data_IF_966829458283
#
_entry.id   IF_966829458283
#
_cell.length_a   1.000
_cell.length_b   1.000
_cell.length_c   1.000
_cell.angle_alpha   90.00
_cell.angle_beta   90.00
_cell.angle_gamma   90.00
#
_symmetry.space_group_name_H-M   'P 1'
#
loop_
_entity.id
_entity.type
_entity.pdbx_description
1 polymer ?
#
# COMPACT_ATOMS: atom_id res chain seq x y z
N UNK A 1 -6.75 33.87 -28.43
CA UNK A 1 -6.31 33.33 -27.28
C UNK A 1 -7.27 33.54 -25.84
N UNK A 2 -8.66 33.35 -26.28
CA UNK A 2 -9.75 32.27 -26.30
C UNK A 2 -10.46 32.34 -24.79
N UNK A 3 -11.30 33.01 -24.73
CA UNK A 3 -11.58 33.00 -22.90
C UNK A 3 -12.37 31.45 -22.54
N UNK A 4 -12.98 30.87 -23.84
CA UNK A 4 -12.91 29.53 -23.45
C UNK A 4 -11.71 28.13 -22.67
N UNK A 5 -10.90 28.37 -23.04
CA UNK A 5 -9.12 27.73 -22.64
C UNK A 5 -9.05 28.60 -21.09
N UNK A 6 -9.70 29.46 -21.01
CA UNK A 6 -9.23 30.26 -19.60
C UNK A 6 -10.40 29.16 -18.30
N UNK A 7 -11.48 29.43 -19.19
CA UNK A 7 -12.75 29.17 -18.52
C UNK A 7 -12.55 27.71 -17.93
N UNK A 8 -12.21 26.19 -18.79
CA UNK A 8 -12.23 25.64 -19.14
C UNK A 8 -10.89 24.99 -17.91
N UNK A 9 -9.64 25.52 -17.90
CA UNK A 9 -8.48 25.54 -16.81
C UNK A 9 -9.59 25.96 -15.51
N UNK A 10 -9.88 26.87 -15.37
CA UNK A 10 -10.38 26.67 -14.03
C UNK A 10 -11.31 26.13 -13.21
N UNK A 11 -12.21 25.79 -14.60
CA UNK A 11 -13.40 24.07 -14.30
C UNK A 11 -12.44 23.11 -13.93
N UNK A 12 -11.59 23.00 -14.48
CA UNK A 12 -10.31 21.84 -14.30
C UNK A 12 -9.71 21.68 -12.97
N UNK A 13 -9.24 23.20 -12.67
CA UNK A 13 -8.64 23.58 -11.35
C UNK A 13 -10.04 23.00 -9.63
N UNK A 14 -10.90 23.67 -10.01
CA UNK A 14 -11.92 23.53 -9.30
C UNK A 14 -12.35 22.06 -9.26
N UNK A 15 -12.39 21.24 -9.98
CA UNK A 15 -12.50 19.56 -9.60
C UNK A 15 -11.58 19.16 -9.07
N UNK A 16 -10.20 19.41 -9.46
CA UNK A 16 -8.97 18.84 -8.52
C UNK A 16 -9.32 18.90 -6.91
N UNK A 17 -9.71 20.46 -7.06
CA UNK A 17 -9.93 20.88 -5.43
C UNK A 17 -10.73 19.93 -4.39
N UNK A 18 -12.04 19.72 -5.37
CA UNK A 18 -13.16 19.08 -4.73
C UNK A 18 -12.88 17.59 -4.04
N UNK A 19 -11.83 17.25 -4.47
CA UNK A 19 -11.45 15.56 -3.98
C UNK A 19 -10.65 15.68 -2.35
N UNK A 20 -10.85 16.44 -1.91
CA UNK A 20 -9.83 17.04 -0.34
C UNK A 20 -10.40 16.01 0.85
N UNK A 21 -11.96 15.62 0.47
CA UNK A 21 -12.84 15.15 1.65
C UNK A 21 -12.57 13.43 1.73
N UNK A 22 -11.20 13.26 2.12
CA UNK A 22 -10.69 11.84 2.62
C UNK A 22 -11.56 11.65 4.33
N UNK A 23 -12.76 11.39 3.89
CA UNK A 23 -13.93 10.54 4.77
C UNK A 23 -12.18 9.69 6.04
N UNK A 24 -12.36 9.99 7.06
CA UNK A 24 -11.47 9.35 8.18
C UNK A 24 -12.07 7.69 7.91
N UNK A 25 -11.60 6.65 8.04
CA UNK A 25 -11.68 5.31 8.31
C UNK A 25 -12.17 4.90 9.04
N UNK A 26 -14.00 4.13 9.58
CA UNK A 26 -14.45 3.55 10.27
C UNK A 26 -13.13 2.84 11.39
N UNK A 27 -13.44 2.37 12.77
CA UNK A 27 -12.68 1.80 13.48
C UNK A 27 -13.12 0.15 13.20
N UNK A 28 -14.05 -0.22 12.81
CA UNK A 28 -14.53 -1.50 12.28
C UNK A 28 -13.25 -2.19 11.50
N UNK A 29 -13.36 -1.52 10.43
CA UNK A 29 -12.47 -1.61 8.92
C UNK A 29 -10.42 -1.93 9.52
N UNK A 30 -10.05 -0.89 10.79
CA UNK A 30 -9.11 -1.23 11.10
C UNK A 30 -8.76 -2.30 11.84
N UNK A 31 -9.99 -2.88 12.54
CA UNK A 31 -9.76 -3.91 12.98
C UNK A 31 -9.61 -5.31 12.37
N UNK A 32 -10.52 -5.05 11.56
CA UNK A 32 -10.93 -6.32 10.53
C UNK A 32 -8.89 -6.14 9.54
N UNK A 33 -8.79 -5.23 9.47
CA UNK A 33 -7.02 -5.08 8.74
C UNK A 33 -6.23 -5.85 9.33
N UNK A 34 -6.06 -5.65 11.00
CA UNK A 34 -4.98 -6.17 11.89
C UNK A 34 -5.50 -8.00 11.90
N UNK A 35 -6.47 -8.15 12.53
CA UNK A 35 -6.73 -9.76 12.10
C UNK A 35 -6.39 -10.50 10.67
N UNK A 36 -6.73 -9.80 9.93
CA UNK A 36 -6.53 -10.41 8.29
C UNK A 36 -5.07 -10.64 8.29
N UNK A 37 -3.96 -9.34 8.76
CA UNK A 37 -2.79 -8.97 8.60
C UNK A 37 -1.84 -10.35 9.25
N UNK A 38 -2.80 -10.59 10.73
CA UNK A 38 -2.18 -11.33 11.39
C UNK A 38 -2.58 -13.02 10.83
N UNK A 39 -3.76 -13.28 10.98
CA UNK A 39 -3.85 -14.58 9.76
C UNK A 39 -2.99 -14.91 8.80
N UNK A 40 -2.86 -14.33 7.79
CA UNK A 40 -1.86 -14.24 6.34
C UNK A 40 -0.67 -14.05 6.83
N UNK A 41 -0.41 -13.60 8.08
CA UNK A 41 1.25 -14.12 8.34
C UNK A 41 1.41 -15.08 9.12
N UNK A 42 0.57 -15.81 9.94
CA UNK A 42 0.42 -17.60 10.35
C UNK A 42 0.38 -18.32 8.84
N UNK A 43 -0.67 -17.84 8.43
CA UNK A 43 -0.50 -19.08 7.02
C UNK A 43 1.34 -19.04 6.60
N UNK A 44 1.81 -17.53 6.31
CA UNK A 44 3.03 -17.74 5.90
C UNK A 44 4.37 -18.09 6.51
N UNK A 45 3.97 -17.94 7.87
CA UNK A 45 5.37 -18.87 8.40
C UNK A 45 4.84 -19.69 8.60
N UNK A 46 3.43 -21.02 8.32
CA UNK A 46 3.53 -22.09 8.49
C UNK A 46 3.84 -22.93 7.37
N UNK A 47 4.25 -22.35 6.33
CA UNK A 47 4.62 -22.64 4.92
C UNK A 47 5.89 -22.40 5.26
N UNK A 48 7.02 -23.80 4.90
CA UNK A 48 8.84 -23.74 5.15
C UNK A 48 8.91 -22.83 3.92
N UNK A 49 8.75 -22.89 2.78
CA UNK A 49 8.94 -21.98 1.69
C UNK A 49 8.78 -20.81 1.48
N UNK A 50 7.50 -20.11 2.46
CA UNK A 50 7.79 -19.13 2.41
C UNK A 50 7.74 -18.13 3.97
N UNK A 51 8.07 -19.09 5.16
CA UNK A 51 8.51 -18.64 6.20
C UNK A 51 9.57 -17.60 6.07
N UNK A 52 9.40 -16.75 7.20
CA UNK A 52 10.42 -15.66 6.93
C UNK A 52 11.32 -16.16 8.19
N UNK A 53 12.88 -16.80 7.93
CA UNK A 53 13.57 -16.93 8.76
C UNK A 53 14.18 -15.98 9.60
N UNK A 54 14.26 -16.68 11.10
CA UNK A 54 14.30 -16.13 12.67
C UNK A 54 15.59 -15.14 12.07
N UNK A 55 16.73 -15.49 11.51
CA UNK A 55 17.63 -14.22 11.44
C UNK A 55 17.55 -13.48 10.87
N UNK A 56 16.58 -13.22 9.83
CA UNK A 56 16.35 -12.10 9.23
C UNK A 56 15.64 -10.80 10.23
N UNK A 57 14.28 -11.52 10.86
CA UNK A 57 13.32 -11.39 11.83
C UNK A 57 14.33 -10.56 12.92
N UNK A 58 14.96 -11.11 13.30
CA UNK A 58 15.83 -10.33 14.63
C UNK A 58 16.57 -8.94 14.07
N UNK A 59 17.30 -9.31 12.58
CA UNK A 59 18.02 -8.26 12.11
C UNK A 59 17.15 -7.14 11.61
N UNK A 60 15.27 -7.27 11.05
CA UNK A 60 14.56 -6.23 10.85
C UNK A 60 14.51 -4.90 11.85
N UNK A 61 14.07 -3.72 11.53
CA UNK A 61 14.10 -2.76 12.05
C UNK A 61 12.38 -2.81 11.98
N UNK A 62 11.83 -3.44 10.93
CA UNK A 62 10.62 -3.18 10.62
C UNK A 62 10.05 -4.65 9.62
N UNK A 63 8.55 -4.87 10.06
CA UNK A 63 7.97 -5.48 8.82
C UNK A 63 6.56 -4.74 8.56
N UNK A 64 6.27 -4.83 7.48
CA UNK A 64 4.96 -4.07 7.06
C UNK A 64 4.51 -5.11 5.85
N UNK A 65 2.93 -5.09 6.05
CA UNK A 65 2.02 -6.70 6.05
C UNK A 65 1.44 -5.42 4.85
N UNK A 66 1.09 -5.59 3.53
CA UNK A 66 0.30 -4.92 2.60
C UNK A 66 -1.03 -6.07 1.70
N UNK A 67 -1.94 -5.64 1.75
CA UNK A 67 -2.45 -6.17 0.15
C UNK A 67 -2.95 -5.02 -0.38
N UNK A 68 -2.37 -5.71 -1.34
CA UNK A 68 -2.32 -4.65 -2.73
C UNK A 68 -3.31 -5.41 -3.93
N UNK A 69 -3.54 -4.67 -4.31
CA UNK A 69 -4.35 -4.41 -5.78
C UNK A 69 -4.09 -3.57 -6.91
N UNK A 70 -3.97 -4.12 -7.81
CA UNK A 70 -3.47 -3.80 -8.99
C UNK A 70 -4.73 -4.27 -10.06
N UNK A 71 -4.64 -2.91 -10.71
CA UNK A 71 -5.99 -2.72 -11.76
C UNK A 71 -5.35 -1.95 -13.36
N UNK A 72 -5.97 -2.36 -14.38
CA UNK A 72 -5.35 -1.65 -15.59
C UNK A 72 -5.23 -1.67 -16.62
N UNK A 73 -5.41 -1.32 -17.93
CA UNK A 73 -5.55 -2.28 -19.23
C UNK A 73 -4.24 -0.99 -20.57
N UNK A 74 -4.45 0.08 -19.72
CA UNK A 74 -3.83 1.15 -20.64
C UNK A 74 -3.14 2.06 -19.47
N UNK A 75 -3.77 2.68 -18.54
CA UNK A 75 -3.52 2.92 -17.61
C UNK A 75 -3.78 2.38 -15.93
N UNK A 76 -3.08 2.12 -15.40
CA UNK A 76 -3.39 1.21 -14.14
C UNK A 76 -2.98 2.04 -12.91
N UNK A 77 -3.59 2.01 -11.95
CA UNK A 77 -3.32 1.92 -10.45
C UNK A 77 -3.03 1.04 -9.71
N UNK A 78 -2.13 1.19 -8.67
CA UNK A 78 -2.05 0.05 -7.26
C UNK A 78 -2.02 0.38 -6.55
N UNK A 79 -3.37 -0.08 -5.70
CA UNK A 79 -3.54 0.67 -4.57
C UNK A 79 -3.66 -0.35 -2.98
N UNK A 80 -2.96 0.01 -1.94
CA UNK A 80 -3.08 -0.84 -1.02
C UNK A 80 -3.23 -0.72 0.45
N UNK A 81 -3.73 -1.55 0.97
CA UNK A 81 -3.60 -1.30 2.30
C UNK A 81 -2.99 -2.07 3.33
N UNK A 82 -2.23 -2.11 4.85
CA UNK A 82 -1.57 -2.12 5.49
C UNK A 82 -1.18 -2.08 6.87
N UNK A 83 -0.37 -3.31 7.73
CA UNK A 83 0.10 -2.89 8.94
C UNK A 83 1.53 -2.73 8.98
N UNK A 84 2.06 -1.75 9.48
CA UNK A 84 3.45 -1.72 9.73
C UNK A 84 3.55 -1.73 10.87
N UNK A 85 4.74 -3.07 11.75
CA UNK A 85 5.15 -2.80 13.07
C UNK A 85 6.29 -2.74 13.40
N UNK A 86 7.25 -1.55 13.32
CA UNK A 86 8.55 -1.29 13.93
C UNK A 86 9.44 -1.30 15.46
N UNK A 87 10.37 -2.07 15.33
CA UNK A 87 11.09 -2.13 16.90
C UNK A 87 11.85 -0.69 17.04
N UNK A 88 11.46 -0.24 17.99
CA UNK A 88 11.74 1.14 18.82
C UNK A 88 13.55 0.85 19.07
N UNK A 89 13.99 1.84 17.96
CA UNK A 89 15.93 1.59 17.86
C UNK A 89 16.59 1.75 19.20
N UNK A 90 15.86 2.44 20.22
CA UNK A 90 16.78 2.37 21.51
C UNK A 90 16.48 1.10 22.34
N UNK A 91 15.60 0.31 22.42
CA UNK A 91 15.82 -1.11 23.16
C UNK A 91 15.32 -2.50 21.90
N UNK A 92 15.12 -2.53 20.88
CA UNK A 92 14.53 -3.60 19.84
C UNK A 92 13.75 -4.09 20.10
N UNK A 93 12.79 -3.33 21.11
CA UNK A 93 11.31 -3.85 21.54
C UNK A 93 10.40 -3.28 20.00
N UNK A 94 9.44 -5.36 19.68
CA UNK A 94 8.48 -4.32 18.73
C UNK A 94 7.27 -3.33 19.47
N UNK A 95 6.96 -2.44 18.54
CA UNK A 95 6.21 -1.14 18.67
C UNK A 95 4.77 -2.21 18.54
N UNK A 96 3.59 -0.59 18.49
CA UNK A 96 2.38 -0.85 18.39
C UNK A 96 1.80 -0.87 16.86
N UNK A 97 1.25 -1.75 16.14
CA UNK A 97 1.00 -1.68 15.06
C UNK A 97 0.50 -0.06 14.33
N UNK A 98 0.81 0.31 13.41
CA UNK A 98 0.40 1.30 12.10
C UNK A 98 -0.48 1.00 10.83
N UNK A 99 -1.35 1.80 10.63
CA UNK A 99 -2.11 1.40 9.43
C UNK A 99 -1.02 2.31 8.77
N UNK A 100 -0.72 1.60 6.97
CA UNK A 100 -0.21 2.08 6.20
C UNK A 100 -1.63 2.17 4.70
N UNK A 101 -1.01 3.08 3.79
CA UNK A 101 -1.67 3.07 2.70
C UNK A 101 -0.55 3.47 1.54
N UNK A 102 -0.62 2.41 0.35
CA UNK A 102 0.13 2.57 -0.57
C UNK A 102 -0.81 2.79 -1.75
N UNK A 103 -0.59 3.72 -2.60
CA UNK A 103 -0.99 4.06 -3.79
C UNK A 103 -0.03 4.56 -4.72
N UNK A 104 -0.51 4.05 -6.31
CA UNK A 104 0.10 4.52 -7.19
C UNK A 104 -0.26 4.72 -8.53
N UNK A 105 -0.13 5.46 -9.07
CA UNK A 105 -0.64 5.62 -10.94
C UNK A 105 0.68 5.23 -11.40
N UNK A 106 0.15 3.99 -12.90
CA UNK A 106 1.05 3.81 -13.62
C UNK A 106 0.83 3.68 -14.78
N UNK A 107 1.23 4.78 -15.97
CA UNK A 107 1.00 4.35 -17.18
C UNK A 107 1.50 3.55 -18.17
N UNK A 108 0.87 3.36 -18.64
CA UNK A 108 1.39 1.94 -20.12
C UNK A 108 0.86 0.61 -20.16
N UNK A 109 0.74 0.51 -21.09
CA UNK A 109 0.66 -1.39 -21.94
C UNK A 109 1.61 -2.28 -21.62
N UNK A 110 1.98 -2.41 -20.43
CA UNK A 110 2.82 -4.06 -19.92
C UNK A 110 2.29 -4.74 -21.20
N UNK A 111 2.26 -4.64 -22.30
CA UNK A 111 2.48 -5.80 -23.24
C UNK A 111 4.11 -5.92 -23.58
N UNK A 112 4.52 -6.15 -23.16
CA UNK A 112 6.42 -6.62 -23.18
C UNK A 112 6.66 -7.59 -21.41
N UNK A 113 6.46 -8.69 -22.31
CA UNK A 113 7.25 -9.57 -21.14
C UNK A 113 8.68 -9.19 -20.83
N UNK A 114 8.25 -8.94 -19.50
CA UNK A 114 9.76 -8.19 -18.68
C UNK A 114 9.86 -9.80 -17.60
N UNK A 115 10.45 -10.97 -17.91
CA UNK A 115 11.24 -11.05 -17.20
C UNK A 115 11.64 -10.28 -16.21
N UNK A 116 11.25 -10.25 -15.18
CA UNK A 116 11.98 -9.89 -13.55
C UNK A 116 12.26 -10.92 -13.48
N UNK A 117 13.29 -12.19 -13.05
CA UNK A 117 13.72 -13.01 -12.79
C UNK A 117 14.39 -12.20 -11.61
N UNK A 118 13.78 -12.18 -10.43
CA UNK A 118 14.95 -11.72 -9.27
C UNK A 118 14.73 -12.64 -8.25
N UNK A 119 15.45 -13.13 -7.51
CA UNK A 119 15.44 -13.72 -6.19
C UNK A 119 15.88 -13.09 -5.32
#
# INVERSE_FOLDING_TARGET
>A
MNRFFRNLAIALSLAICANSLIAAPKRENLVTRIVNSEYILEEIMAKKETAIPASILQQAKGIILTLNYRGGFFVGGHGGLGVLVAKNPLNGKWGVPAFVSTGGANVGLQLGVKEIDTV
#
